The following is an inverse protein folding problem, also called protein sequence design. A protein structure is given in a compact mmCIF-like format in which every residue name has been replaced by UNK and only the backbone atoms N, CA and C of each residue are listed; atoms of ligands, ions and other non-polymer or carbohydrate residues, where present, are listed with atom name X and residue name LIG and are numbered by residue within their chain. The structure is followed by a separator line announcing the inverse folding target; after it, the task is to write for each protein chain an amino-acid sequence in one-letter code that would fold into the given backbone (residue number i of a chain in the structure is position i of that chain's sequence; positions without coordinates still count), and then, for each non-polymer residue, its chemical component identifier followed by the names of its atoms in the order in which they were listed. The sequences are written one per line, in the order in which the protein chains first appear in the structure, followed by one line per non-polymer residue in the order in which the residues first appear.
data_IF_004273952162
#
_entry.id   IF_004273952162
#
_cell.length_a   1.000
_cell.length_b   1.000
_cell.length_c   1.000
_cell.angle_alpha   90.00
_cell.angle_beta   90.00
_cell.angle_gamma   90.00
#
_symmetry.space_group_name_H-M   'P 1'
#
loop_
_entity.id
_entity.type
_entity.pdbx_description
1 polymer ?
#
# COMPACT_ATOMS: atom_id res chain seq x y z
N UNK A 1 -7.47 16.16 0.86
CA UNK A 1 -6.20 16.34 0.73
C UNK A 1 -5.53 17.41 -0.28
N UNK A 2 -5.80 18.14 -0.60
CA UNK A 2 -4.99 19.08 -2.22
C UNK A 2 -3.84 19.32 -1.51
N UNK A 3 -2.52 19.06 -1.93
CA UNK A 3 -1.46 19.39 -1.44
C UNK A 3 -0.53 18.08 -0.51
N UNK A 4 0.00 17.06 -1.21
CA UNK A 4 0.98 16.02 -0.45
C UNK A 4 2.25 16.79 -0.64
N UNK A 5 2.73 17.46 0.74
CA UNK A 5 4.08 17.48 0.12
C UNK A 5 5.18 16.52 0.41
N UNK A 6 6.38 16.46 -0.38
CA UNK A 6 7.26 15.75 -0.87
C UNK A 6 7.76 14.81 0.40
N UNK A 7 7.66 15.02 1.61
CA UNK A 7 8.10 14.27 2.65
C UNK A 7 6.36 13.09 3.12
N UNK A 8 5.62 14.01 3.17
CA UNK A 8 4.59 12.66 3.07
C UNK A 8 4.11 11.75 1.88
N UNK A 9 4.95 12.27 0.44
CA UNK A 9 4.65 11.18 -0.51
C UNK A 9 6.18 10.56 0.03
N UNK A 10 7.23 10.57 0.41
CA UNK A 10 8.41 10.35 0.37
C UNK A 10 7.95 8.83 1.90
N UNK A 11 7.29 9.34 3.00
CA UNK A 11 7.03 8.19 4.00
C UNK A 11 6.25 7.45 3.37
N UNK A 12 5.14 7.64 2.72
CA UNK A 12 3.79 6.81 2.06
C UNK A 12 4.79 5.78 1.26
N UNK A 13 5.63 6.47 0.07
CA UNK A 13 6.27 4.94 -0.49
C UNK A 13 7.49 4.33 0.24
N UNK A 14 7.96 4.81 1.17
CA UNK A 14 8.73 4.38 2.33
C UNK A 14 7.65 2.95 2.77
N UNK A 15 6.52 3.14 3.28
CA UNK A 15 5.56 2.69 3.91
C UNK A 15 4.82 1.10 2.44
N UNK A 16 4.69 1.68 1.55
CA UNK A 16 5.01 1.28 0.47
C UNK A 16 5.45 -0.23 -0.35
N UNK A 17 6.77 0.47 -0.36
CA UNK A 17 7.74 -0.37 -0.02
C UNK A 17 7.84 -1.58 0.30
N UNK A 18 7.80 -1.27 1.94
CA UNK A 18 7.92 -2.08 3.10
C UNK A 18 6.92 -3.45 2.78
N UNK A 19 5.58 -2.63 2.90
CA UNK A 19 4.70 -3.36 2.67
C UNK A 19 3.89 -4.44 1.56
N UNK A 20 4.63 -3.69 0.52
CA UNK A 20 4.60 -4.98 -1.40
C UNK A 20 5.86 -6.05 -0.91
N UNK A 21 7.39 -5.40 -0.67
CA UNK A 21 8.53 -6.23 0.11
C UNK A 21 7.95 -7.54 0.80
N UNK A 22 7.16 -7.46 1.98
CA UNK A 22 6.66 -8.10 2.89
C UNK A 22 5.87 -9.06 2.08
N UNK A 23 5.00 -8.33 1.63
CA UNK A 23 3.55 -9.19 0.70
C UNK A 23 4.35 -10.16 -0.13
N UNK A 24 5.43 -9.59 -1.09
CA UNK A 24 5.68 -9.86 -2.46
C UNK A 24 7.28 -11.11 -1.42
N UNK A 25 7.68 -11.06 -1.51
CA UNK A 25 9.32 -11.55 -0.53
C UNK A 25 8.82 -12.48 1.02
N UNK A 26 8.27 -12.03 1.58
CA UNK A 26 7.84 -12.30 2.72
C UNK A 26 7.27 -13.36 3.05
N UNK A 27 5.85 -12.65 2.53
CA UNK A 27 4.53 -14.02 2.40
C UNK A 27 4.76 -14.63 1.35
N UNK A 28 4.87 -14.02 -0.20
CA UNK A 28 5.27 -15.28 -1.55
C UNK A 28 3.81 -14.69 -1.86
N UNK A 29 3.16 -13.37 -1.42
CA UNK A 29 1.50 -13.25 -2.38
C UNK A 29 1.85 -12.53 -3.38
N UNK A 30 1.55 -13.29 -4.62
CA UNK A 30 2.00 -12.60 -5.50
C UNK A 30 1.25 -13.78 -6.45
N UNK A 31 0.66 -12.78 -8.07
CA UNK A 31 0.44 -13.93 -9.51
C UNK A 31 1.37 -14.32 -10.21
N UNK A 32 2.51 -13.09 -10.05
CA UNK A 32 3.55 -13.63 -11.16
C UNK A 32 4.69 -13.00 -10.56
N UNK A 33 5.71 -14.05 -10.38
CA UNK A 33 7.03 -13.52 -10.02
C UNK A 33 7.99 -12.80 -10.98
N UNK A 34 8.77 -11.92 -9.91
CA UNK A 34 10.05 -10.86 -10.71
C UNK A 34 9.71 -9.75 -10.47
N UNK A 35 10.77 -9.14 -10.34
CA UNK A 35 10.86 -7.29 -9.88
C UNK A 35 9.73 -6.79 -10.68
N UNK A 36 9.17 -6.67 -11.81
CA UNK A 36 8.58 -6.34 -12.38
C UNK A 36 7.03 -6.31 -11.65
N UNK A 37 6.76 -7.16 -11.46
CA UNK A 37 5.69 -7.74 -10.16
C UNK A 37 5.09 -7.08 -9.05
N UNK A 38 6.76 -7.09 -8.66
CA UNK A 38 7.16 -6.00 -7.35
C UNK A 38 6.56 -4.62 -7.34
N UNK A 39 7.01 -3.88 -8.64
CA UNK A 39 7.40 -2.78 -8.48
C UNK A 39 5.57 -2.07 -8.80
N UNK A 40 4.86 -3.11 -9.59
CA UNK A 40 3.49 -2.74 -9.52
C UNK A 40 2.60 -2.38 -8.22
N UNK A 41 2.90 -3.77 -7.41
CA UNK A 41 2.71 -4.05 -5.72
C UNK A 41 3.12 -2.61 -5.67
N UNK A 42 4.36 -2.32 -5.45
CA UNK A 42 4.81 -0.71 -4.70
C UNK A 42 4.18 0.63 -4.85
N UNK A 43 3.06 0.44 -6.17
CA UNK A 43 2.34 1.23 -6.92
C UNK A 43 0.97 1.47 -6.15
N UNK A 44 0.29 0.22 -6.49
CA UNK A 44 -0.88 0.09 -5.42
C UNK A 44 -0.66 -0.28 -4.00
N UNK A 45 0.10 -0.67 -3.10
CA UNK A 45 0.69 -0.55 -2.01
C UNK A 45 0.33 1.16 -1.60
N UNK A 46 1.05 2.07 -2.77
CA UNK A 46 1.35 3.11 -2.53
C UNK A 46 -0.14 4.28 -2.57
N UNK A 47 -1.12 3.85 -3.33
CA UNK A 47 -2.29 4.24 -3.45
C UNK A 47 -3.07 3.32 -3.10
N UNK A 48 -3.13 2.59 -2.06
CA UNK A 48 -3.46 1.95 -0.59
C UNK A 48 -3.79 2.90 0.56
N UNK A 49 -2.13 3.46 0.91
CA UNK A 49 -1.94 3.95 1.75
C UNK A 49 -2.04 5.59 1.78
N UNK A 50 -2.18 5.65 0.68
CA UNK A 50 -3.28 7.14 0.30
C UNK A 50 -4.25 7.69 0.64
N UNK A 51 -5.27 6.24 0.12
CA UNK A 51 -6.70 6.15 0.25
C UNK A 51 -6.69 5.65 1.96
N UNK A 52 -5.89 4.96 2.48
CA UNK A 52 -5.80 4.41 3.88
C UNK A 52 -6.59 4.85 4.70
N UNK A 53 -6.32 6.48 5.11
CA UNK A 53 -6.61 7.64 6.35
C UNK A 53 -8.07 7.79 6.04
N UNK A 54 -8.78 8.00 4.79
CA UNK A 54 -9.91 8.31 4.60
C UNK A 54 -11.11 7.03 4.46
N UNK A 55 -10.49 6.20 4.85
CA UNK A 55 -11.61 4.90 4.51
C UNK A 55 -11.38 4.02 6.24
N UNK A 56 -9.92 4.17 6.53
CA UNK A 56 -9.90 3.60 7.94
C UNK A 56 -10.04 4.03 9.09
N UNK A 57 -10.02 5.55 8.68
CA UNK A 57 -10.16 6.77 10.18
C UNK A 57 -8.51 7.56 10.05
N UNK A 58 -8.66 8.32 10.90
CA UNK A 58 -7.71 8.89 11.45
C UNK A 58 -7.24 9.01 12.71
N UNK A 59 -6.19 7.65 12.83
CA UNK A 59 -6.14 7.05 14.14
C UNK A 59 -4.81 7.03 14.79
N UNK A 60 -4.61 7.66 15.86
CA UNK A 60 -3.38 8.22 16.46
C UNK A 60 -2.55 9.07 16.07
N UNK A 61 -3.02 10.51 16.51
CA UNK A 61 -2.31 11.77 16.36
C UNK A 61 -0.93 11.55 16.58
N UNK A 62 -0.79 11.02 17.94
CA UNK A 62 1.06 10.78 17.97
C UNK A 62 1.71 10.25 16.76
N UNK A 63 1.25 9.51 15.63
CA UNK A 63 1.93 8.83 14.89
C UNK A 63 1.24 9.26 13.71
N UNK A 64 0.99 10.70 13.59
CA UNK A 64 0.78 10.78 12.04
C UNK A 64 1.60 11.91 11.87
N UNK A 65 1.78 11.96 10.41
CA UNK A 65 2.86 13.28 9.64
C UNK A 65 2.15 13.89 8.91
N UNK A 66 1.60 15.16 9.60
CA UNK A 66 0.86 16.13 8.94
C UNK A 66 -0.79 15.06 8.37
N UNK A 67 -0.67 14.99 7.53
CA UNK A 67 -2.36 13.97 6.88
C UNK A 67 -1.69 12.57 6.98
N UNK A 68 -0.36 11.88 6.69
CA UNK A 68 -0.07 10.46 6.91
C UNK A 68 -0.22 9.92 7.90
N UNK A 69 -1.64 8.95 8.14
CA UNK A 69 -1.26 8.57 9.53
C UNK A 69 -0.71 6.79 9.19
N UNK A 70 -0.28 6.61 9.93
CA UNK A 70 1.08 5.36 9.70
C UNK A 70 0.16 4.35 9.92
N UNK A 71 -0.74 4.34 10.34
CA UNK A 71 -1.54 2.62 11.00
C UNK A 71 -2.40 2.60 9.62
N UNK A 72 -3.32 3.64 9.43
CA UNK A 72 -4.37 3.51 8.73
C UNK A 72 -3.59 3.32 6.85
N UNK A 73 -2.49 3.74 6.47
CA UNK A 73 -1.75 4.33 5.89
C UNK A 73 -1.05 2.50 5.30
N UNK A 74 -0.60 2.23 6.25
CA UNK A 74 -0.19 0.53 6.33
C UNK A 74 -1.49 -0.79 5.96
N UNK A 75 -2.69 -0.37 6.47
CA UNK A 75 -3.72 -1.35 6.48
C UNK A 75 -4.45 -0.60 4.62
N UNK A 76 -4.52 0.48 4.81
CA UNK A 76 -4.52 0.88 3.32
C UNK A 76 -3.32 -0.11 2.52
N UNK A 77 -2.15 0.35 2.43
CA UNK A 77 -1.31 -0.35 1.29
C UNK A 77 -1.69 -2.15 1.37
N UNK A 78 -2.37 -2.47 2.66
CA UNK A 78 -2.35 -4.14 2.46
C UNK A 78 -3.17 -4.33 2.12
N UNK A 79 -4.49 -4.01 2.72
CA UNK A 79 -5.67 -3.72 1.63
C UNK A 79 -5.56 -4.14 -0.13
N UNK A 80 -5.06 -2.95 -0.61
CA UNK A 80 -5.19 -2.76 -2.19
C UNK A 80 -3.93 -3.73 -2.65
N UNK A 81 -2.84 -4.28 -2.03
CA UNK A 81 -2.26 -5.55 -2.69
C UNK A 81 -2.90 -6.67 -2.46
N UNK A 82 -3.64 -6.83 -1.10
CA UNK A 82 -4.42 -8.24 -1.60
C UNK A 82 -5.46 -8.09 -2.34
N UNK A 83 -6.35 -7.73 -2.29
CA UNK A 83 -7.51 -7.06 -3.42
C UNK A 83 -6.82 -7.35 -4.91
N UNK A 84 -6.19 -6.33 -5.16
CA UNK A 84 -5.51 -6.47 -6.68
C UNK A 84 -4.73 -8.05 -6.49
N UNK A 85 -4.10 -8.51 -5.76
CA UNK A 85 -3.80 -9.95 -6.17
C UNK A 85 -4.77 -11.00 -6.61
N UNK A 86 -5.79 -10.83 -5.55
CA UNK A 86 -6.99 -11.69 -5.67
C UNK A 86 -7.85 -11.15 -6.57
N UNK A 87 -8.38 -10.00 -7.17
CA UNK A 87 -9.43 -9.82 -8.16
C UNK A 87 -7.86 -10.52 -9.78
N UNK A 88 -6.92 -10.11 -9.30
CA UNK A 88 -5.67 -10.92 -10.27
C UNK A 88 -6.44 -12.39 -10.89
N UNK A 89 -6.01 -13.32 -9.90
CA UNK A 89 -6.29 -14.51 -9.41
C UNK A 89 -7.85 -14.88 -9.90
N UNK A 90 -9.27 -14.18 -9.73
CA UNK A 90 -10.09 -14.72 -9.99
C UNK A 90 -10.79 -14.12 -11.48
N UNK A 91 -9.58 -13.62 -11.87
CA UNK A 91 -10.33 -12.74 -13.73
C UNK A 91 -9.05 -13.63 -14.41
N UNK A 92 -7.83 -14.65 -13.85
CA UNK A 92 -6.77 -15.05 -14.54
C UNK A 92 -7.09 -16.47 -14.62
N UNK A 93 -8.04 -16.97 -14.02
CA UNK A 93 -8.05 -18.60 -13.65
C UNK A 93 -9.27 -18.86 -14.37
N UNK A 94 -9.26 -18.31 -15.93
CA UNK A 94 -10.34 -18.71 -16.46
C UNK A 94 -9.25 -18.87 -17.88
#
# INVERSE_FOLDING_TARGET
MTGMDFYSFLILLVIAVVVAGVAHYGVKYYVVGGTASFLSKVIVAWLGGWVGGPVFGYWCEAVSYQNVYIIPAILGSAAAVILCVDIAKTFGSR
#
